data_IF_763667321368
#
_entry.id   IF_763667321368
#
_cell.length_a   1.000
_cell.length_b   1.000
_cell.length_c   1.000
_cell.angle_alpha   90.00
_cell.angle_beta   90.00
_cell.angle_gamma   90.00
#
_symmetry.space_group_name_H-M   'P 1'
#
loop_
_entity.id
_entity.type
_entity.pdbx_description
1 polymer ?
#
# COMPACT_ATOMS: atom_id res chain seq x y z
N UNK A 1 -0.32 -22.33 4.18
CA UNK A 1 0.71 -22.03 3.34
C UNK A 1 0.31 -20.27 3.67
N UNK A 2 1.42 -20.08 4.74
CA UNK A 2 1.39 -18.43 4.60
C UNK A 2 2.62 -17.51 3.99
N UNK A 3 2.47 -15.86 4.01
CA UNK A 3 3.43 -15.17 3.54
C UNK A 3 4.90 -15.68 4.39
N UNK A 4 4.95 -16.18 5.63
CA UNK A 4 6.61 -16.69 6.13
C UNK A 4 6.77 -17.88 5.92
N UNK A 5 5.66 -18.63 5.36
CA UNK A 5 6.73 -19.78 4.71
C UNK A 5 7.00 -19.45 3.16
N UNK A 6 7.27 -18.44 2.47
CA UNK A 6 7.61 -18.05 0.89
C UNK A 6 8.81 -17.26 1.93
N UNK A 7 9.05 -16.75 2.54
CA UNK A 7 10.19 -15.61 3.23
C UNK A 7 9.59 -15.01 4.78
N UNK A 8 11.14 -14.82 5.42
CA UNK A 8 10.78 -14.69 7.06
C UNK A 8 10.21 -13.45 7.20
N UNK A 9 9.62 -12.81 8.33
CA UNK A 9 9.43 -11.42 8.86
C UNK A 9 10.61 -10.58 7.89
N UNK A 10 11.67 -10.54 8.33
CA UNK A 10 12.59 -9.73 8.23
C UNK A 10 12.97 -9.79 6.68
N UNK A 11 13.00 -10.65 6.05
CA UNK A 11 13.54 -10.77 4.40
C UNK A 11 12.08 -9.81 3.85
N UNK A 12 10.65 -10.15 4.86
CA UNK A 12 9.37 -8.70 3.95
C UNK A 12 10.15 -7.82 4.35
N UNK A 13 10.49 -7.50 5.44
CA UNK A 13 10.86 -6.14 6.12
C UNK A 13 11.80 -5.32 4.85
N UNK A 14 12.82 -5.96 4.39
CA UNK A 14 13.81 -5.78 3.77
C UNK A 14 13.02 -5.33 2.34
N UNK A 15 12.50 -6.41 1.93
CA UNK A 15 11.84 -5.95 0.43
C UNK A 15 10.81 -4.43 0.45
N UNK A 16 9.87 -4.31 1.76
CA UNK A 16 9.24 -3.24 1.47
C UNK A 16 10.28 -1.90 1.66
N UNK A 17 11.33 -2.09 2.14
CA UNK A 17 12.33 -1.12 2.55
C UNK A 17 12.72 -0.74 0.99
N UNK A 18 14.03 -2.07 0.49
CA UNK A 18 14.19 -1.28 -1.38
C UNK A 18 13.38 -0.89 -1.76
N UNK A 19 11.43 -1.12 -2.03
CA UNK A 19 10.35 -0.64 -2.61
C UNK A 19 10.39 1.26 -2.10
N UNK A 20 10.39 1.04 -0.64
CA UNK A 20 10.65 2.88 -0.18
C UNK A 20 11.43 3.41 -0.62
N UNK A 21 12.88 2.66 -0.51
CA UNK A 21 14.20 3.67 -1.33
C UNK A 21 13.91 3.90 -2.30
N UNK A 22 13.58 3.33 -3.47
CA UNK A 22 13.60 3.11 -4.65
C UNK A 22 12.37 4.27 -5.05
N UNK A 23 11.26 4.03 -4.83
CA UNK A 23 10.02 4.61 -5.30
C UNK A 23 9.12 5.91 -4.43
N UNK A 24 10.33 6.35 -3.36
CA UNK A 24 9.45 6.94 -2.34
C UNK A 24 8.04 7.02 -1.32
N UNK A 25 7.73 5.83 -1.73
CA UNK A 25 5.97 5.12 -1.49
C UNK A 25 6.44 4.65 -0.20
N UNK A 26 5.11 4.99 0.84
CA UNK A 26 4.62 3.74 1.95
C UNK A 26 4.61 2.51 1.63
N UNK A 27 5.82 1.58 1.36
CA UNK A 27 5.28 0.10 1.40
C UNK A 27 4.43 -0.65 2.07
N UNK A 28 3.88 -1.71 2.15
CA UNK A 28 4.11 -3.05 3.06
C UNK A 28 3.34 -4.25 2.45
N UNK A 29 3.72 -5.17 2.89
CA UNK A 29 3.25 -6.42 2.08
C UNK A 29 2.06 -6.97 3.43
N UNK A 30 1.19 -7.34 3.36
CA UNK A 30 -0.66 -7.97 4.04
C UNK A 30 -0.59 -9.15 3.92
N UNK A 31 -1.13 -9.67 4.56
CA UNK A 31 -1.98 -11.51 4.02
C UNK A 31 -3.33 -11.51 3.81
N UNK A 32 -3.38 -12.26 3.82
CA UNK A 32 -5.22 -12.68 3.17
C UNK A 32 -6.25 -12.36 3.99
N UNK A 33 -5.86 -11.76 4.94
CA UNK A 33 -6.68 -11.33 5.77
C UNK A 33 -6.66 -9.59 6.18
N UNK A 34 -5.54 -9.02 5.52
CA UNK A 34 -5.52 -7.78 5.23
C UNK A 34 -4.09 -7.51 6.29
N UNK A 35 -3.54 -8.14 7.39
CA UNK A 35 -3.14 -8.04 8.49
C UNK A 35 -1.39 -7.64 7.90
N UNK A 36 -0.88 -6.52 8.03
CA UNK A 36 0.49 -6.33 7.98
C UNK A 36 1.49 -7.67 8.39
N UNK A 37 2.29 -8.39 7.46
CA UNK A 37 3.39 -9.12 7.45
C UNK A 37 4.44 -8.33 7.74
N UNK A 38 4.72 -7.04 7.24
CA UNK A 38 5.75 -6.27 7.06
C UNK A 38 5.84 -5.06 7.93
N UNK A 39 6.37 -4.46 9.07
CA UNK A 39 6.61 -3.83 10.14
C UNK A 39 7.37 -2.26 10.22
N UNK A 40 8.10 -2.20 8.88
CA UNK A 40 9.17 -1.21 8.36
C UNK A 40 8.56 -0.10 8.66
N UNK A 41 8.41 1.11 9.21
CA UNK A 41 7.73 1.93 9.53
C UNK A 41 8.67 3.39 8.32
N UNK A 42 7.52 3.39 7.63
CA UNK A 42 8.21 4.20 6.14
C UNK A 42 7.20 4.83 5.72
N UNK A 43 6.99 6.13 5.77
CA UNK A 43 5.84 7.46 5.92
C UNK A 43 6.77 7.88 5.07
N UNK A 44 5.94 8.47 4.05
CA UNK A 44 6.32 8.96 2.64
C UNK A 44 5.65 10.93 2.93
N UNK A 45 4.40 11.29 4.05
CA UNK A 45 4.32 11.83 4.16
C UNK A 45 3.69 12.23 5.59
N UNK A 46 3.05 13.63 5.58
CA UNK A 46 2.77 13.93 7.38
C UNK A 46 1.46 13.68 7.40
N UNK A 47 0.78 13.65 6.67
CA UNK A 47 -0.83 13.35 6.91
C UNK A 47 -1.28 11.97 7.22
N UNK A 48 -0.61 10.92 6.83
CA UNK A 48 -1.28 9.69 6.94
C UNK A 48 -1.08 8.92 8.33
N UNK A 49 0.20 9.23 8.73
CA UNK A 49 0.78 8.84 10.00
C UNK A 49 -0.39 9.46 11.52
N UNK A 50 -0.93 10.95 11.36
CA UNK A 50 -1.98 11.24 11.98
C UNK A 50 -3.14 10.72 11.74
N UNK A 51 -3.57 10.12 10.47
CA UNK A 51 -4.95 9.25 10.51
C UNK A 51 -4.97 8.01 10.67
N UNK A 52 -3.55 7.24 10.79
CA UNK A 52 -3.59 5.57 11.08
C UNK A 52 -3.15 5.42 12.17
N UNK A 53 -3.28 6.74 12.88
CA UNK A 53 -2.91 6.81 15.09
C UNK A 53 -4.23 7.22 15.31
N UNK A 54 -5.65 7.18 14.71
CA UNK A 54 -6.70 6.92 14.70
C UNK A 54 -7.59 6.30 14.78
N UNK A 55 -8.60 5.14 15.63
CA UNK A 55 -8.86 3.79 15.42
C UNK A 55 -10.06 4.19 14.17
N UNK A 56 -10.82 5.35 14.64
CA UNK A 56 -12.17 5.51 13.59
C UNK A 56 -11.68 5.81 12.62
N UNK A 57 -10.83 6.87 11.58
CA UNK A 57 -10.07 7.29 10.87
C UNK A 57 -8.97 5.72 9.88
N UNK A 58 -8.78 5.19 10.77
CA UNK A 58 -7.93 4.08 9.91
C UNK A 58 -8.65 2.83 9.59
N UNK A 59 -9.97 2.77 10.32
CA UNK A 59 -11.19 1.55 9.95
C UNK A 59 -12.02 2.53 8.99
N UNK A 60 -12.38 3.64 8.75
CA UNK A 60 -13.19 3.91 7.72
C UNK A 60 -12.44 4.67 6.44
N UNK A 61 -11.20 4.88 6.23
CA UNK A 61 -10.55 4.97 5.24
C UNK A 61 -9.34 3.87 4.67
N UNK A 62 -8.44 4.16 5.49
CA UNK A 62 -6.95 2.99 5.04
C UNK A 62 -7.94 1.37 5.29
N UNK A 63 -8.45 0.93 5.99
CA UNK A 63 -9.04 -0.26 5.74
C UNK A 63 -9.78 -0.70 4.96
N UNK A 64 -10.93 0.52 4.38
CA UNK A 64 -12.01 0.20 3.17
C UNK A 64 -10.89 0.12 1.74
N UNK A 65 -9.85 1.62 1.83
CA UNK A 65 -9.05 1.11 0.61
C UNK A 65 -8.32 0.01 0.20
N UNK A 66 -8.22 -0.46 1.84
CA UNK A 66 -7.12 -1.70 1.74
C UNK A 66 -8.04 -3.23 1.17
N UNK A 67 -9.25 -3.18 1.94
CA UNK A 67 -10.17 -4.29 1.19
C UNK A 67 -10.83 -4.39 -0.09
N UNK A 68 -10.95 -3.03 -0.82
CA UNK A 68 -11.19 -3.07 -1.87
C UNK A 68 -9.85 -3.09 -3.16
N UNK A 69 -8.69 -2.78 -2.71
CA UNK A 69 -7.42 -3.49 -3.49
C UNK A 69 -7.59 -4.78 -3.07
N UNK A 70 -7.56 -5.66 -2.09
CA UNK A 70 -7.22 -7.01 -1.90
C UNK A 70 -8.41 -7.79 -2.32
N UNK A 71 -9.49 -7.18 -2.29
CA UNK A 71 -10.42 -8.04 -2.97
C UNK A 71 -11.01 -7.98 -4.72
N UNK A 72 -10.49 -6.85 -5.26
CA UNK A 72 -9.83 -6.75 -6.45
C UNK A 72 -8.42 -7.84 -7.24
N UNK A 73 -7.58 -7.31 -6.79
CA UNK A 73 -6.49 -8.09 -6.96
C UNK A 73 -6.30 -9.29 -6.85
N UNK A 74 -7.11 -9.95 -5.55
CA UNK A 74 -7.64 -11.30 -5.34
C UNK A 74 -8.65 -11.88 -6.67
N UNK A 75 -9.59 -11.34 -6.79
CA UNK A 75 -10.24 -11.79 -7.71
C UNK A 75 -9.61 -11.56 -9.15
N UNK A 76 -8.84 -10.70 -9.62
CA UNK A 76 -8.49 -10.79 -10.94
C UNK A 76 -7.33 -11.30 -11.44
N UNK A 77 -6.27 -11.69 -10.35
CA UNK A 77 -4.87 -12.41 -10.00
C UNK A 77 -4.33 -11.37 -10.87
N UNK A 78 -4.56 -9.49 -10.82
CA UNK A 78 -3.78 -9.23 -11.36
C UNK A 78 -3.32 -7.43 -10.32
N UNK A 79 -2.07 -7.04 -10.45
CA UNK A 79 -1.91 -5.71 -9.98
C UNK A 79 -3.30 -4.68 -10.45
N UNK A 80 -3.52 -3.90 -8.90
CA UNK A 80 -4.80 -2.90 -9.12
C UNK A 80 -3.75 -1.64 -8.77
N UNK A 81 -3.81 -0.47 -9.40
CA UNK A 81 -3.45 0.84 -9.42
C UNK A 81 -4.99 1.77 -9.48
N UNK A 82 -4.68 2.47 -8.58
CA UNK A 82 -5.78 3.67 -8.13
C UNK A 82 -5.77 4.52 -6.91
N UNK A 83 -6.53 5.12 -6.17
CA UNK A 83 -6.40 5.85 -5.37
C UNK A 83 -7.24 5.52 -4.27
N UNK A 84 -6.88 5.70 -3.04
CA UNK A 84 -7.54 5.71 -2.10
C UNK A 84 -8.91 6.78 -1.93
N UNK A 85 -8.90 7.07 -0.49
CA UNK A 85 -10.23 8.03 -0.04
C UNK A 85 -9.58 9.04 0.08
N UNK A 86 -8.18 9.72 -0.15
CA UNK A 86 -7.69 11.01 0.48
C UNK A 86 -7.16 11.25 -1.20
N UNK A 87 -7.64 10.33 -2.02
CA UNK A 87 -7.21 10.83 -3.37
C UNK A 87 -5.44 10.69 -3.66
N UNK A 88 -5.07 9.82 -2.50
CA UNK A 88 -3.43 8.97 -2.87
C UNK A 88 -3.35 8.30 -3.71
N UNK A 89 -2.39 7.69 -4.25
CA UNK A 89 -2.13 7.04 -5.59
C UNK A 89 -1.93 5.54 -4.06
N UNK A 90 -2.35 4.19 -4.43
CA UNK A 90 -1.92 3.09 -3.79
C UNK A 90 -2.09 2.28 -4.80
N UNK A 91 -1.37 1.32 -5.00
CA UNK A 91 -0.99 0.35 -5.54
C UNK A 91 -0.99 -1.32 -4.62
N UNK A 92 -1.55 -2.36 -5.24
CA UNK A 92 -1.71 -3.12 -4.65
C UNK A 92 -1.30 -4.22 -5.87
N UNK A 93 -0.39 -5.41 -5.30
CA UNK A 93 0.15 -6.67 -5.64
C UNK A 93 0.22 -8.16 -5.36
N UNK A 94 -1.02 -8.56 -6.41
CA UNK A 94 -1.64 -10.08 -5.53
C UNK A 94 -0.65 -11.11 -5.51
N UNK A 95 -0.29 -11.72 -4.07
CA UNK A 95 0.74 -12.61 -3.81
C UNK A 95 -0.12 -14.05 -3.75
N UNK A 96 0.62 -14.84 -5.09
CA UNK A 96 -0.11 -16.11 -5.06
C UNK A 96 0.74 -17.55 -5.56
N UNK A 97 0.76 -18.93 -4.48
CA UNK A 97 1.18 -19.75 -4.76
C UNK A 97 0.41 -20.80 -5.23
N UNK A 98 0.69 -21.51 -6.87
CA UNK A 98 -0.47 -22.03 -7.65
C UNK A 98 -1.84 -20.87 -7.70
N UNK A 99 -2.90 -21.95 -6.83
CA UNK A 99 -3.89 -20.84 -7.09
C UNK A 99 -4.35 -20.28 -5.66
N UNK A 100 -3.58 -20.68 -4.59
CA UNK A 100 -3.30 -19.98 -3.24
C UNK A 100 -3.38 -18.49 -2.96
N UNK A 101 -4.26 -17.68 -2.55
CA UNK A 101 -4.10 -16.64 -2.46
C UNK A 101 -3.47 -16.31 -1.01
N UNK A 102 -2.28 -15.62 -0.89
CA UNK A 102 -1.19 -15.69 0.39
C UNK A 102 -1.53 -14.01 1.09
N UNK A 103 -1.97 -12.96 -0.22
CA UNK A 103 -1.44 -11.57 0.18
C UNK A 103 -1.20 -10.63 -0.73
N UNK A 104 -1.32 -9.21 -0.27
CA UNK A 104 -0.74 -8.20 -0.92
C UNK A 104 0.72 -7.47 -1.01
N UNK A 105 1.61 -7.59 -1.61
CA UNK A 105 2.71 -6.48 -1.59
C UNK A 105 1.85 -4.97 -2.38
N UNK A 106 2.41 -4.32 -1.70
CA UNK A 106 2.47 -2.52 -2.42
C UNK A 106 2.62 -1.34 -1.36
N UNK A 107 2.03 -0.22 -1.69
CA UNK A 107 2.05 0.92 -1.32
C UNK A 107 0.84 1.87 -1.23
N UNK A 108 0.94 3.05 -0.59
CA UNK A 108 0.22 4.12 -0.35
C UNK A 108 0.91 5.10 -0.24
N UNK A 109 0.30 6.60 -0.50
CA UNK A 109 0.97 7.93 0.04
C UNK A 109 0.98 9.10 -0.67
N UNK A 110 1.46 8.88 -1.90
CA UNK A 110 1.71 9.69 -3.15
C UNK A 110 0.49 10.53 -3.86
N UNK A 111 0.84 11.84 -4.27
CA UNK A 111 -0.06 11.85 -5.53
C UNK A 111 -0.17 11.99 -6.57
N UNK A 112 -1.34 11.74 -7.78
CA UNK A 112 -1.26 12.16 -8.84
C UNK A 112 -0.67 13.13 -9.38
N UNK A 113 0.05 13.30 -10.86
CA UNK A 113 0.95 14.63 -10.79
C UNK A 113 0.09 16.04 -10.55
N UNK A 114 -1.67 15.90 -10.64
CA UNK A 114 -2.24 16.86 -11.06
C UNK A 114 -3.10 17.04 -9.30
N UNK A 115 -2.89 16.00 -8.63
CA UNK A 115 -4.28 15.69 -7.75
C UNK A 115 -3.62 16.28 -5.99
N UNK A 116 -4.78 16.53 -5.99
CA UNK A 116 -5.42 17.29 -4.62
C UNK A 116 -5.82 16.52 -3.44
N UNK A 117 -5.35 16.36 -2.03
CA UNK A 117 -5.60 15.75 -0.87
C UNK A 117 -7.09 16.09 -1.03
N UNK A 118 -8.14 14.86 -0.93
CA UNK A 118 -9.85 14.38 -0.87
C UNK A 118 -9.83 15.19 1.31
N UNK A 119 -10.00 16.02 1.36
CA UNK A 119 -10.29 15.94 3.29
C UNK A 119 -11.52 16.35 3.58
N UNK A 120 -12.57 15.87 2.99
CA UNK A 120 -14.18 15.77 3.46
C UNK A 120 -13.87 14.53 4.82
N UNK A 121 -13.25 13.33 4.14
CA UNK A 121 -13.73 12.39 4.55
C UNK A 121 -12.39 12.42 6.25
N UNK A 122 -11.31 12.48 6.34
CA UNK A 122 -10.18 13.22 7.00
C UNK A 122 -11.27 14.37 8.31
N UNK A 123 -11.49 14.84 7.64
CA UNK A 123 -12.38 16.28 8.66
C UNK A 123 -13.36 14.97 9.21
N UNK A 124 -14.23 14.51 8.66
CA UNK A 124 -15.20 13.54 9.17
C UNK A 124 -14.93 12.96 10.12
N UNK A 125 -14.05 11.74 10.14
CA UNK A 125 -13.41 11.06 10.95
C UNK A 125 -12.17 11.04 12.15
N UNK A 126 -11.93 12.24 12.19
CA UNK A 126 -10.48 13.05 12.71
C UNK A 126 -11.08 13.92 13.44
N UNK A 127 -11.98 14.99 13.32
CA UNK A 127 -12.10 16.31 13.62
C UNK A 127 -11.12 17.50 13.12
N UNK A 128 -10.30 17.40 12.36
CA UNK A 128 -9.19 18.02 12.22
C UNK A 128 -10.00 19.24 10.72
N UNK A 129 -9.77 20.29 11.46
CA UNK A 129 -10.23 21.20 10.29
C UNK A 129 -9.47 21.33 8.87
N UNK A 130 -9.96 21.94 8.29
CA UNK A 130 -9.46 21.58 6.97
C UNK A 130 -8.38 22.13 6.52
N UNK A 131 -7.91 23.49 7.18
CA UNK A 131 -6.63 24.17 7.16
C UNK A 131 -5.53 23.45 7.52
N UNK A 132 -5.59 22.48 8.73
CA UNK A 132 -5.06 21.62 9.04
C UNK A 132 -4.33 20.26 8.36
N UNK A 133 -5.38 19.61 7.72
CA UNK A 133 -5.92 19.29 6.74
C UNK A 133 -4.96 19.29 5.61
N UNK A 134 -5.03 20.43 4.98
CA UNK A 134 -3.96 20.94 3.94
C UNK A 134 -2.53 21.10 4.47
N UNK A 135 -2.38 21.45 5.63
CA UNK A 135 -0.95 21.78 6.09
C UNK A 135 -0.18 20.38 6.45
N UNK A 136 -0.87 19.44 6.51
CA UNK A 136 -0.67 18.19 6.65
C UNK A 136 0.06 17.55 5.39
N UNK A 137 -1.09 17.73 4.38
CA UNK A 137 -0.50 17.59 3.09
C UNK A 137 0.45 18.06 2.31
N UNK A 138 0.75 19.59 2.94
CA UNK A 138 1.39 20.31 1.86
C UNK A 138 3.03 19.47 2.17
N UNK A 139 3.73 19.69 0.40
CA UNK A 139 4.58 18.49 0.21
C UNK A 139 4.46 17.38 -0.03
N UNK A 140 3.39 16.63 0.06
CA UNK A 140 3.18 15.34 -0.29
C UNK A 140 3.62 14.95 -2.00
N UNK A 141 4.71 14.38 -2.06
CA UNK A 141 5.33 14.24 -3.67
C UNK A 141 4.33 13.20 -3.98
N UNK A 142 4.42 13.55 -5.93
CA UNK A 142 3.72 13.01 -6.51
C UNK A 142 4.48 12.10 -7.36
N UNK A 143 3.27 11.12 -7.69
CA UNK A 143 3.77 9.89 -8.42
C UNK A 143 2.85 9.59 -10.02
N UNK A 144 3.61 9.78 -11.24
CA UNK A 144 2.66 9.69 -12.58
C UNK A 144 2.09 8.62 -12.64
N UNK A 145 1.41 7.99 -13.73
CA UNK A 145 0.64 6.80 -13.71
C UNK A 145 1.59 5.78 -14.56
N UNK A 146 2.45 6.12 -15.23
CA UNK A 146 3.68 5.66 -15.32
C UNK A 146 4.40 5.08 -14.49
N UNK A 147 5.21 5.94 -13.46
CA UNK A 147 5.73 5.63 -12.45
C UNK A 147 4.93 4.63 -11.68
N UNK A 148 4.00 4.49 -11.34
CA UNK A 148 2.53 3.35 -10.46
C UNK A 148 2.80 3.00 -11.31
N UNK A 149 3.08 2.31 -12.45
CA UNK A 149 2.84 0.80 -13.56
C UNK A 149 3.78 0.31 -13.17
N UNK A 150 5.54 0.99 -13.22
CA UNK A 150 6.52 0.83 -13.27
C UNK A 150 6.95 -0.10 -11.66
N UNK A 151 6.17 0.79 -10.88
CA UNK A 151 6.18 0.38 -9.48
C UNK A 151 5.90 -1.04 -9.20
N UNK A 152 4.22 -0.94 -9.43
CA UNK A 152 3.46 -2.23 -9.89
C UNK A 152 4.03 -3.49 -10.67
N UNK A 153 4.86 -3.15 -11.68
CA UNK A 153 5.57 -4.24 -12.46
C UNK A 153 6.88 -4.96 -12.20
N UNK A 154 7.78 -4.04 -10.57
CA UNK A 154 8.80 -3.95 -10.16
C UNK A 154 8.71 -4.96 -9.36
N UNK A 155 7.45 -4.50 -8.00
CA UNK A 155 6.62 -5.37 -7.25
C UNK A 155 6.23 -7.00 -7.74
N UNK A 156 5.89 -7.38 -8.86
CA UNK A 156 5.60 -8.47 -9.58
C UNK A 156 6.35 -9.27 -10.00
N UNK A 157 7.06 -8.76 -10.81
CA UNK A 157 8.58 -9.19 -10.61
C UNK A 157 9.40 -9.83 -9.80
N UNK A 158 9.81 -9.20 -8.86
CA UNK A 158 10.57 -9.39 -7.46
C UNK A 158 9.47 -10.93 -6.89
N UNK A 159 8.50 -10.84 -6.61
CA UNK A 159 6.82 -11.36 -5.95
C UNK A 159 7.44 -12.88 -7.02
N UNK A 160 7.52 -13.12 -7.90
CA UNK A 160 7.45 -13.98 -9.49
C UNK A 160 8.99 -14.84 -9.17
N UNK A 161 10.15 -14.00 -8.50
CA UNK A 161 10.97 -14.55 -8.36
C UNK A 161 11.13 -15.40 -6.87
N UNK A 162 10.42 -14.71 -6.01
CA UNK A 162 10.40 -15.66 -4.58
C UNK A 162 9.39 -16.50 -4.81
N UNK A 163 8.34 -16.35 -5.41
CA UNK A 163 7.26 -17.94 -5.72
C UNK A 163 8.17 -18.98 -6.34
N UNK A 164 8.86 -18.65 -7.72
CA UNK A 164 9.34 -19.66 -8.20
C UNK A 164 10.34 -20.47 -7.44
N UNK A 165 10.97 -19.78 -6.49
CA UNK A 165 11.70 -20.22 -5.58
C UNK A 165 11.73 -20.71 -4.47
N UNK A 166 10.31 -21.01 -4.06
CA UNK A 166 10.01 -21.56 -3.30
C UNK A 166 9.45 -22.98 -3.62
N UNK A 167 8.52 -22.79 -5.16
CA UNK A 167 7.99 -23.96 -5.62
C UNK A 167 9.09 -24.80 -6.21
N UNK A 168 10.20 -24.49 -6.07
CA UNK A 168 10.76 -25.78 -6.98
C UNK A 168 11.84 -25.80 -6.00
N UNK A 169 11.69 -26.07 -4.56
CA UNK A 169 12.19 -26.58 -3.58
C UNK A 169 11.59 -27.90 -3.11
#
# INVERSE_FOLDING_TARGET
MTLTDLLGENEWNNFVKDLHEKFGICCAVSDAAGAHVSHYENWCNRICPVIKRKPEAIGAICAVAAQNFTAETKATRKPMIGECDLALIKVAVPIFVGDTFLGTAGGCGLLPEDGEVEAFMVHKTTGLEEEKIFELADGIATMSETQAKEFADYIAARIAEIVSRYESK
#
